data_IF_611110758353
#
_entry.id   IF_611110758353
#
_cell.length_a   1.000
_cell.length_b   1.000
_cell.length_c   1.000
_cell.angle_alpha   90.00
_cell.angle_beta   90.00
_cell.angle_gamma   90.00
#
_symmetry.space_group_name_H-M   'P 1'
#
loop_
_entity.id
_entity.type
_entity.pdbx_description
1 polymer ?
#
# COMPACT_ATOMS: atom_id res chain seq x y z
N UNK A 1 3.00 -37.58 2.91
CA UNK A 1 3.01 -36.16 2.17
C UNK A 1 1.52 -35.26 2.69
N UNK A 2 1.83 -33.91 2.51
CA UNK A 2 1.53 -32.79 2.99
C UNK A 2 2.15 -31.87 4.49
N UNK A 3 2.91 -30.94 4.10
CA UNK A 3 3.37 -30.22 4.75
C UNK A 3 2.65 -29.02 4.65
N UNK A 4 1.74 -28.53 5.94
CA UNK A 4 0.70 -27.59 5.85
C UNK A 4 1.18 -26.05 5.54
N UNK A 5 0.66 -25.15 5.15
CA UNK A 5 1.78 -23.90 4.29
C UNK A 5 0.63 -22.91 5.64
N UNK A 6 0.94 -23.18 6.52
CA UNK A 6 0.60 -22.42 8.14
C UNK A 6 1.32 -21.53 8.60
N UNK A 7 2.92 -21.30 7.97
CA UNK A 7 3.52 -20.33 8.91
C UNK A 7 4.39 -19.54 8.13
N UNK A 8 3.89 -19.40 6.49
CA UNK A 8 4.76 -18.44 5.76
C UNK A 8 3.99 -17.38 5.61
N UNK A 9 3.13 -16.92 6.26
CA UNK A 9 2.02 -15.74 6.25
C UNK A 9 2.02 -14.82 7.44
N UNK A 10 2.30 -15.34 8.62
CA UNK A 10 2.51 -14.85 9.83
C UNK A 10 3.72 -14.03 9.68
N UNK A 11 4.25 -14.58 9.41
CA UNK A 11 5.80 -13.53 9.45
C UNK A 11 6.09 -12.88 8.09
N UNK A 12 5.60 -13.07 6.85
CA UNK A 12 5.49 -12.09 5.53
C UNK A 12 5.58 -10.95 5.85
N UNK A 13 4.15 -10.58 6.34
CA UNK A 13 3.96 -9.60 5.96
C UNK A 13 5.03 -8.17 7.75
N UNK A 14 5.30 -9.04 8.24
CA UNK A 14 6.26 -8.31 9.56
C UNK A 14 7.88 -8.13 8.92
N UNK A 15 8.26 -8.99 8.23
CA UNK A 15 9.39 -8.54 7.30
C UNK A 15 9.27 -8.05 6.15
N UNK A 16 8.30 -7.70 5.63
CA UNK A 16 7.76 -6.53 4.11
C UNK A 16 8.01 -5.18 5.29
N UNK A 17 7.29 -4.71 6.18
CA UNK A 17 7.20 -3.93 7.24
C UNK A 17 8.82 -3.67 7.46
N UNK A 18 9.41 -4.31 8.13
CA UNK A 18 10.83 -4.22 8.56
C UNK A 18 11.61 -3.76 7.71
N UNK A 19 11.50 -4.16 6.29
CA UNK A 19 11.88 -4.38 5.00
C UNK A 19 11.70 -2.82 4.53
N UNK A 20 10.52 -2.38 4.77
CA UNK A 20 10.15 -1.05 4.10
C UNK A 20 10.73 0.15 5.45
N UNK A 21 10.41 -0.48 6.51
CA UNK A 21 11.17 0.55 7.95
C UNK A 21 12.74 1.30 7.84
N UNK A 22 13.15 -0.04 7.16
CA UNK A 22 14.88 -0.15 6.98
C UNK A 22 15.54 0.66 5.84
N UNK A 23 14.70 0.26 4.54
CA UNK A 23 14.95 0.33 3.15
C UNK A 23 13.84 1.81 2.22
N UNK A 24 13.19 1.79 2.73
CA UNK A 24 11.68 2.45 2.28
C UNK A 24 11.52 1.46 1.05
N UNK A 25 10.50 2.18 -0.03
CA UNK A 25 10.28 1.37 -1.55
C UNK A 25 11.46 1.04 -2.39
N UNK A 26 12.69 1.76 -1.54
CA UNK A 26 13.86 1.32 -3.09
C UNK A 26 14.16 0.12 -3.37
N UNK A 27 14.05 -0.81 -2.37
CA UNK A 27 14.56 -2.05 -2.61
C UNK A 27 13.71 -3.15 -2.98
N UNK A 28 11.71 -2.57 -3.44
CA UNK A 28 10.70 -3.20 -3.63
C UNK A 28 10.74 -3.40 -5.24
N UNK A 29 10.14 -4.26 -5.56
CA UNK A 29 9.24 -4.34 -6.66
C UNK A 29 8.30 -3.35 -6.55
N UNK A 30 7.31 -2.84 -7.72
CA UNK A 30 6.20 -2.27 -7.47
C UNK A 30 4.89 -2.68 -7.19
N UNK A 31 4.76 -3.96 -7.44
CA UNK A 31 3.60 -5.46 -7.27
C UNK A 31 3.82 -5.76 -5.41
N UNK A 32 5.29 -5.85 -5.15
CA UNK A 32 5.89 -5.81 -3.32
C UNK A 32 5.11 -4.67 -2.77
N UNK A 33 5.51 -3.79 -2.99
CA UNK A 33 5.02 -1.79 -2.66
C UNK A 33 3.52 -2.25 -2.42
N UNK A 34 2.58 -2.60 -3.87
CA UNK A 34 1.18 -2.45 -3.75
C UNK A 34 0.58 -3.20 -3.05
N UNK A 35 1.25 -4.58 -2.59
CA UNK A 35 0.87 -5.70 -1.82
C UNK A 35 0.64 -5.43 -0.72
N UNK A 36 2.23 -4.63 -0.28
CA UNK A 36 2.12 -4.29 1.23
C UNK A 36 1.38 -3.01 1.49
N UNK A 37 0.99 -2.25 0.24
CA UNK A 37 -0.30 -1.03 0.86
C UNK A 37 -1.43 -1.52 0.93
N UNK A 38 -1.83 -2.85 0.28
CA UNK A 38 -3.04 -3.53 0.26
C UNK A 38 -3.23 -3.99 1.89
N UNK A 39 -2.08 -4.77 2.44
CA UNK A 39 -2.22 -5.22 3.65
C UNK A 39 -3.06 -4.53 5.12
N UNK A 40 -3.44 -3.15 4.98
CA UNK A 40 -3.64 -2.22 5.79
C UNK A 40 -5.08 -2.27 5.75
N UNK A 41 -6.07 -2.33 4.53
CA UNK A 41 -7.33 -2.55 4.27
C UNK A 41 -7.44 -3.87 3.96
N UNK A 42 -6.97 -4.94 3.70
CA UNK A 42 -7.08 -6.61 3.36
C UNK A 42 -6.12 -7.66 4.67
N UNK A 43 -7.13 -7.56 5.71
CA UNK A 43 -6.48 -8.30 6.56
C UNK A 43 -6.61 -10.00 6.02
N UNK A 44 -5.14 -10.64 6.22
CA UNK A 44 -5.70 -12.44 6.62
C UNK A 44 -6.05 -12.66 5.28
N UNK A 45 -5.80 -12.30 4.37
CA UNK A 45 -6.11 -12.74 2.79
C UNK A 45 -4.30 -12.47 1.89
N UNK A 46 -4.41 -13.61 1.32
CA UNK A 46 -3.26 -13.68 0.18
C UNK A 46 -3.58 -12.06 -0.97
N UNK A 47 -2.39 -10.88 -0.92
CA UNK A 47 -2.49 -9.61 -1.71
C UNK A 47 -2.02 -9.78 -2.80
N UNK A 48 -0.90 -10.67 -3.04
CA UNK A 48 -0.25 -10.97 -3.72
C UNK A 48 -0.65 -10.91 -5.24
N UNK A 49 -1.41 -11.83 -5.29
CA UNK A 49 -2.46 -11.97 -6.63
C UNK A 49 -2.82 -10.45 -7.07
N UNK A 50 -4.14 -10.03 -6.04
CA UNK A 50 -4.49 -9.09 -5.92
C UNK A 50 -3.86 -7.52 -6.96
N UNK A 51 -2.56 -7.50 -6.24
CA UNK A 51 -1.32 -6.42 -6.71
C UNK A 51 -1.20 -6.56 -8.17
N UNK A 52 -0.54 -7.93 -8.47
CA UNK A 52 -0.66 -8.21 -9.96
C UNK A 52 -1.70 -7.90 -10.69
N UNK A 53 -2.50 -8.64 -10.73
CA UNK A 53 -4.33 -8.20 -11.39
C UNK A 53 -4.09 -6.54 -11.42
N UNK A 54 -3.93 -5.89 -10.55
CA UNK A 54 -4.05 -4.49 -10.55
C UNK A 54 -3.14 -3.80 -11.93
N UNK A 55 -1.88 -4.41 -11.43
CA UNK A 55 -0.62 -3.49 -11.59
C UNK A 55 -0.62 -4.22 -13.60
N UNK A 56 -1.32 -5.49 -13.53
CA UNK A 56 -1.31 -5.36 -15.18
C UNK A 56 -2.53 -4.78 -15.94
N UNK A 57 -3.66 -4.45 -15.39
CA UNK A 57 -4.18 -3.51 -15.99
C UNK A 57 -4.38 -2.10 -15.90
N UNK A 58 -3.54 -1.68 -14.83
CA UNK A 58 -3.63 -0.22 -14.40
C UNK A 58 -2.70 0.21 -14.97
N UNK A 59 -1.11 -0.73 -15.04
CA UNK A 59 0.47 -0.74 -15.87
C UNK A 59 1.25 0.24 -14.53
N UNK A 60 0.17 1.31 -13.86
CA UNK A 60 1.23 1.61 -12.59
C UNK A 60 0.48 1.94 -11.65
N UNK A 61 1.36 2.19 -10.36
CA UNK A 61 1.06 2.53 -9.14
C UNK A 61 -0.50 3.72 -8.95
N UNK A 62 0.14 4.72 -9.91
CA UNK A 62 -1.20 6.36 -10.22
C UNK A 62 -2.22 5.32 -10.80
N UNK A 63 -2.07 4.80 -11.82
CA UNK A 63 -3.34 3.99 -12.89
C UNK A 63 -4.26 3.07 -11.48
N UNK A 64 -3.73 2.57 -10.85
CA UNK A 64 -4.04 1.67 -9.82
C UNK A 64 -4.87 2.52 -8.99
N UNK A 65 -4.47 3.29 -8.72
CA UNK A 65 -5.00 4.79 -7.31
C UNK A 65 -5.82 5.81 -8.48
N UNK A 66 -6.12 6.00 -9.21
CA UNK A 66 -7.02 6.74 -10.64
C UNK A 66 -8.10 5.85 -10.99
N UNK A 67 -7.50 4.36 -11.13
CA UNK A 67 -8.80 3.36 -11.27
C UNK A 67 -10.22 3.45 -11.17
N UNK A 68 -11.36 3.36 -11.46
CA UNK A 68 -12.84 3.95 -11.32
C UNK A 68 -13.22 3.23 -10.01
N UNK A 69 -13.43 4.14 -8.67
CA UNK A 69 -13.80 3.19 -7.91
C UNK A 69 -14.72 1.59 -7.64
N UNK A 70 -15.79 2.07 -8.80
CA UNK A 70 -16.89 0.70 -9.10
C UNK A 70 -16.22 -0.29 -9.48
N UNK A 71 -15.32 0.00 -10.44
CA UNK A 71 -14.17 -1.16 -11.50
C UNK A 71 -13.70 -1.73 -10.50
N UNK A 72 -12.52 -1.03 -9.63
CA UNK A 72 -11.95 -1.90 -7.82
C UNK A 72 -12.58 -2.56 -7.18
N UNK A 73 -13.78 -1.94 -6.97
CA UNK A 73 -14.87 -2.90 -5.94
C UNK A 73 -15.56 -4.28 -6.59
N UNK A 74 -16.03 -3.72 -8.05
CA UNK A 74 -16.86 -4.94 -8.73
C UNK A 74 -16.14 -6.33 -9.49
N UNK A 75 -14.62 -6.04 -10.71
CA UNK A 75 -13.72 -6.28 -11.26
C UNK A 75 -12.71 -7.36 -9.91
N UNK A 76 -12.18 -5.92 -9.28
CA UNK A 76 -11.37 -6.88 -8.53
C UNK A 76 -11.54 -7.39 -7.20
N UNK A 77 -12.96 -7.24 -6.88
CA UNK A 77 -13.19 -7.79 -5.35
C UNK A 77 -13.03 -6.70 -4.41
N UNK A 78 -12.54 -5.34 -4.61
CA UNK A 78 -12.31 -4.56 -3.21
C UNK A 78 -13.06 -4.47 -2.67
N UNK A 79 -13.44 -4.49 -1.22
CA UNK A 79 -14.30 -3.86 -0.11
C UNK A 79 -14.21 -2.49 -0.04
N UNK A 80 -14.86 -1.44 0.11
CA UNK A 80 -15.20 0.41 0.01
C UNK A 80 -13.75 0.54 0.59
N UNK A 81 -13.71 -0.40 2.45
CA UNK A 81 -12.18 0.36 2.47
C UNK A 81 -11.09 0.28 1.80
N UNK A 82 -10.88 -0.62 1.11
CA UNK A 82 -9.90 -1.12 0.25
C UNK A 82 -9.48 -0.17 -0.59
N UNK A 83 -11.01 -0.14 -1.78
CA UNK A 83 -11.06 1.36 -2.57
C UNK A 83 -10.44 2.55 -2.51
N UNK A 84 -11.11 2.75 -0.89
CA UNK A 84 -11.10 3.95 -0.84
C UNK A 84 -9.88 4.51 -0.19
N UNK A 85 -8.55 3.50 0.59
CA UNK A 85 -7.38 3.02 0.95
C UNK A 85 -6.18 3.69 -0.33
N UNK A 86 -6.81 3.18 -1.35
CA UNK A 86 -6.17 3.37 -3.08
C UNK A 86 -6.60 4.87 -3.30
N UNK A 87 -7.73 5.34 -3.09
CA UNK A 87 -7.97 6.91 -3.87
C UNK A 87 -7.55 7.68 -2.71
N UNK A 88 -7.20 7.35 -1.33
CA UNK A 88 -6.68 8.33 -0.10
C UNK A 88 -5.00 8.57 -0.24
N UNK A 89 -4.35 7.67 -1.02
CA UNK A 89 -3.54 7.74 -1.52
C UNK A 89 -2.45 8.91 -2.50
N UNK A 90 -3.20 9.58 -3.57
CA UNK A 90 -2.98 10.02 -4.43
C UNK A 90 -2.75 11.87 -3.80
N UNK A 91 -4.60 11.70 -2.89
CA UNK A 91 -4.92 13.10 -2.02
C UNK A 91 -3.95 13.31 -0.69
N UNK A 92 -3.39 12.32 -0.08
CA UNK A 92 -2.61 12.54 0.81
C UNK A 92 -0.96 12.77 0.25
N UNK A 93 -0.59 12.23 -1.07
CA UNK A 93 0.56 12.36 -1.16
C UNK A 93 0.59 14.21 -1.55
N UNK A 94 -0.37 14.68 -2.34
CA UNK A 94 -0.60 16.12 -3.06
C UNK A 94 -0.65 16.88 -1.57
N UNK A 95 -0.96 16.69 -0.61
CA UNK A 95 -1.34 17.12 0.76
C UNK A 95 0.20 17.19 1.83
N UNK A 96 0.75 16.09 1.30
CA UNK A 96 2.13 16.04 1.68
C UNK A 96 3.52 16.92 1.05
N UNK A 97 3.46 17.02 -0.51
CA UNK A 97 4.00 17.69 -0.70
C UNK A 97 3.59 19.19 -0.93
N UNK A 98 2.36 19.37 -0.96
CA UNK A 98 2.23 21.38 -0.46
C UNK A 98 2.77 21.55 0.93
N UNK A 99 2.77 20.85 2.24
CA UNK A 99 2.72 21.07 2.61
C UNK A 99 4.11 20.92 3.57
N UNK A 100 5.35 19.83 2.53
CA UNK A 100 6.46 20.37 1.93
C UNK A 100 6.77 21.47 2.01
N UNK A 101 6.47 22.12 1.08
CA UNK A 101 6.89 23.17 0.28
C UNK A 101 6.01 24.60 0.92
N UNK A 102 5.50 24.27 1.95
CA UNK A 102 5.39 25.24 2.84
C UNK A 102 6.33 25.59 3.94
N UNK A 103 6.90 27.06 4.22
CA UNK A 103 7.54 27.81 5.14
C UNK A 103 7.35 27.05 6.45
N UNK A 104 6.56 26.52 6.71
CA UNK A 104 5.86 26.28 8.34
C UNK A 104 6.65 25.03 8.99
N UNK A 105 8.03 24.46 8.54
CA UNK A 105 8.37 23.32 8.33
C UNK A 105 9.44 22.84 9.47
N UNK A 106 9.45 23.75 10.67
CA UNK A 106 10.02 23.53 11.91
C UNK A 106 8.89 22.47 12.64
N UNK A 107 9.32 21.32 12.45
CA UNK A 107 8.94 19.90 13.61
C UNK A 107 10.37 20.96 14.44
N UNK A 108 9.16 21.49 15.85
CA UNK A 108 10.65 21.66 16.82
C UNK A 108 10.58 20.45 18.03
N UNK A 109 11.72 19.76 17.56
CA UNK A 109 11.65 18.36 18.79
C UNK A 109 11.74 18.78 20.24
N UNK A 110 12.31 19.82 20.03
CA UNK A 110 12.85 20.28 21.77
C UNK A 110 11.15 20.29 22.56
N UNK A 111 10.65 20.55 21.79
CA UNK A 111 9.05 21.52 22.23
C UNK A 111 7.88 19.71 21.70
N UNK A 112 8.69 19.00 21.99
CA UNK A 112 7.44 17.53 21.69
C UNK A 112 7.85 16.79 22.75
N UNK A 113 8.08 17.17 24.07
CA UNK A 113 8.18 16.18 25.33
C UNK A 113 7.04 16.38 26.04
#
# INVERSE_FOLDING_TARGET
MARTTDNEHSGHRERMRKKFIENGFDVFETHEALEMFLYYAIPRKDTNPLAHRLLDRYITVGGVCDAPIDELMKEFGLSENAAALLKMLPEMARLYTESKMSHDNIIDYENLR
#
